data_IF_231048431350
#
_entry.id   IF_231048431350
#
_cell.length_a   1.000
_cell.length_b   1.000
_cell.length_c   1.000
_cell.angle_alpha   90.00
_cell.angle_beta   90.00
_cell.angle_gamma   90.00
#
_symmetry.space_group_name_H-M   'P 1'
#
loop_
_entity.id
_entity.type
_entity.pdbx_description
1 polymer ?
#
# COMPACT_ATOMS: atom_id res chain seq x y z
N UNK A 1 -15.41 -19.88 8.45
CA UNK A 1 -16.27 -18.72 7.41
C UNK A 1 -15.21 -18.13 7.13
N UNK A 2 -15.39 -17.72 5.83
CA UNK A 2 -14.13 -16.30 5.40
C UNK A 2 -15.36 -14.91 5.89
N UNK A 3 -14.35 -14.36 6.99
CA UNK A 3 -15.16 -12.76 7.23
C UNK A 3 -15.52 -12.46 6.02
N UNK A 4 -16.58 -11.48 5.97
CA UNK A 4 -16.65 -10.40 5.24
C UNK A 4 -15.24 -8.89 5.13
N UNK A 5 -14.44 -9.13 4.00
CA UNK A 5 -13.50 -8.02 3.83
C UNK A 5 -14.47 -6.73 4.32
N UNK A 6 -15.14 -6.57 4.26
CA UNK A 6 -15.95 -5.12 4.26
C UNK A 6 -17.05 -5.20 5.35
N UNK A 7 -17.46 -4.06 5.73
CA UNK A 7 -18.88 -3.62 6.62
C UNK A 7 -19.93 -3.09 5.47
N UNK A 8 -19.11 -2.66 4.13
CA UNK A 8 -20.17 -1.59 3.08
C UNK A 8 -20.41 -2.59 2.08
N UNK A 9 -20.82 -3.72 1.82
CA UNK A 9 -21.47 -4.43 0.63
C UNK A 9 -21.91 -3.50 -0.03
N UNK A 10 -21.63 -4.00 -1.51
CA UNK A 10 -22.08 -3.03 -2.64
C UNK A 10 -22.06 -1.67 -2.88
N UNK A 11 -21.62 -1.34 -1.92
CA UNK A 11 -20.32 0.25 -1.88
C UNK A 11 -19.61 0.54 -3.18
N UNK A 12 -19.90 1.02 -3.84
CA UNK A 12 -18.65 0.97 -4.64
C UNK A 12 -18.11 2.83 -4.71
N UNK A 13 -16.75 3.01 -4.51
CA UNK A 13 -16.60 4.98 -5.06
C UNK A 13 -16.43 5.09 -6.29
N UNK A 14 -16.02 4.29 -7.08
CA UNK A 14 -16.22 4.98 -8.58
C UNK A 14 -16.89 4.90 -9.32
N UNK A 15 -18.60 4.42 -8.57
CA UNK A 15 -19.79 4.40 -8.51
C UNK A 15 -19.77 6.26 -9.04
N UNK A 16 -19.29 7.03 -8.16
CA UNK A 16 -18.80 8.66 -8.15
C UNK A 16 -18.62 9.23 -8.44
N UNK A 17 -17.75 8.54 -9.53
CA UNK A 17 -16.14 9.20 -9.77
C UNK A 17 -16.80 10.54 -10.86
N UNK A 18 -17.94 10.43 -11.20
CA UNK A 18 -18.60 11.53 -12.29
C UNK A 18 -19.21 12.52 -11.39
N UNK A 19 -18.84 12.40 -9.60
CA UNK A 19 -19.34 14.02 -9.10
C UNK A 19 -17.69 14.86 -8.49
N UNK A 20 -16.75 14.13 -8.84
CA UNK A 20 -15.07 15.09 -8.80
C UNK A 20 -15.24 15.69 -10.01
N UNK A 21 -14.39 16.66 -9.54
CA UNK A 21 -13.59 17.56 -10.91
C UNK A 21 -12.81 16.41 -12.27
N UNK A 22 -12.57 17.10 -13.14
CA UNK A 22 -12.04 16.07 -14.09
C UNK A 22 -9.91 15.70 -14.29
N UNK A 23 -10.11 16.78 -12.86
CA UNK A 23 -8.46 16.51 -12.60
C UNK A 23 -8.23 15.44 -11.56
N UNK A 24 -8.98 15.00 -10.43
CA UNK A 24 -9.16 14.77 -9.63
C UNK A 24 -8.98 13.16 -9.77
N UNK A 25 -10.57 13.37 -10.79
CA UNK A 25 -11.15 11.89 -11.26
C UNK A 25 -9.86 11.34 -12.18
N UNK A 26 -9.24 11.90 -12.71
CA UNK A 26 -8.34 11.38 -13.93
C UNK A 26 -6.83 10.77 -12.87
N UNK A 27 -6.86 11.68 -12.42
CA UNK A 27 -5.60 11.09 -11.15
C UNK A 27 -5.98 9.57 -10.20
N UNK A 28 -7.24 9.39 -9.72
CA UNK A 28 -7.85 8.61 -9.42
C UNK A 28 -7.90 6.86 -10.24
N UNK A 29 -7.95 7.85 -11.69
CA UNK A 29 -8.50 6.53 -12.43
C UNK A 29 -7.25 6.01 -12.84
N UNK A 30 -6.34 6.53 -12.61
CA UNK A 30 -4.81 6.17 -12.86
C UNK A 30 -4.36 4.48 -11.94
N UNK A 31 -4.75 5.11 -10.95
CA UNK A 31 -4.79 3.97 -9.91
C UNK A 31 -5.21 2.75 -9.72
N UNK A 32 -6.37 2.66 -11.03
CA UNK A 32 -6.73 1.12 -11.60
C UNK A 32 -6.33 0.60 -12.56
N UNK A 33 -5.35 1.31 -13.33
CA UNK A 33 -4.59 0.93 -14.46
C UNK A 33 -2.95 1.41 -14.48
N UNK A 34 -1.99 1.29 -13.22
CA UNK A 34 -0.55 1.03 -12.86
C UNK A 34 -0.12 0.57 -14.11
N UNK A 35 1.54 1.23 -14.01
CA UNK A 35 2.41 0.19 -15.45
C UNK A 35 3.03 -0.75 -14.65
N UNK A 36 2.96 -1.50 -15.60
CA UNK A 36 2.92 -2.98 -15.32
C UNK A 36 5.09 -3.47 -15.22
N UNK A 37 5.46 -2.49 -16.00
CA UNK A 37 6.95 -2.28 -15.69
C UNK A 37 7.64 -1.18 -14.29
N UNK A 38 8.31 -1.48 -13.52
CA UNK A 38 8.85 -0.36 -13.07
C UNK A 38 10.02 0.27 -13.85
N UNK A 39 10.17 1.72 -13.07
CA UNK A 39 11.28 2.60 -13.54
C UNK A 39 12.27 2.44 -12.87
N UNK A 40 12.14 2.68 -11.35
CA UNK A 40 13.24 2.42 -10.44
C UNK A 40 13.82 1.41 -10.02
N UNK A 41 12.47 0.19 -9.69
CA UNK A 41 13.33 -0.86 -9.25
C UNK A 41 13.66 -1.97 -10.15
N UNK A 42 14.28 -2.90 -10.40
CA UNK A 42 15.05 -4.11 -10.90
C UNK A 42 13.84 -5.27 -10.79
N UNK A 43 13.90 -5.60 -11.81
CA UNK A 43 12.51 -7.00 -11.94
C UNK A 43 12.64 -7.69 -10.36
N UNK A 44 14.36 -8.19 -9.57
CA UNK A 44 14.32 -8.72 -9.05
C UNK A 44 13.64 -7.73 -7.31
N UNK A 45 14.33 -6.76 -7.45
CA UNK A 45 13.68 -5.62 -6.27
C UNK A 45 12.58 -5.69 -6.41
N UNK A 46 11.47 -5.60 -7.47
CA UNK A 46 10.25 -5.24 -7.61
C UNK A 46 9.46 -6.80 -6.97
N UNK A 47 9.63 -7.97 -7.53
CA UNK A 47 9.44 -9.49 -6.55
C UNK A 47 10.10 -9.73 -5.42
N UNK A 48 11.05 -9.15 -4.77
CA UNK A 48 11.07 -9.10 -3.61
C UNK A 48 10.66 -8.05 -2.76
N UNK A 49 10.45 -6.67 -3.46
CA UNK A 49 8.63 -5.58 -2.43
C UNK A 49 7.70 -6.67 -3.01
N UNK A 50 7.08 -7.19 -3.84
CA UNK A 50 5.66 -7.95 -3.90
C UNK A 50 5.18 -8.39 -2.88
N UNK A 51 6.56 -9.53 -2.67
CA UNK A 51 6.56 -10.46 -1.46
C UNK A 51 6.06 -9.42 -0.40
N UNK A 52 7.47 -8.52 0.19
CA UNK A 52 7.53 -7.93 0.98
C UNK A 52 5.92 -7.72 1.57
N UNK A 53 5.46 -6.50 0.77
CA UNK A 53 3.87 -6.02 0.57
C UNK A 53 3.46 -7.05 1.19
N UNK A 54 2.94 -7.70 0.41
CA UNK A 54 2.08 -8.63 0.37
C UNK A 54 1.89 -9.32 1.77
N UNK A 55 2.80 -9.26 2.69
CA UNK A 55 2.58 -9.87 4.35
C UNK A 55 2.45 -8.32 5.33
N UNK A 56 3.17 -7.29 4.62
CA UNK A 56 2.75 -5.92 5.52
C UNK A 56 1.13 -5.94 5.30
N UNK A 57 0.57 -6.09 4.05
CA UNK A 57 -0.61 -5.36 3.60
C UNK A 57 -1.33 -6.67 4.00
N UNK A 58 -1.82 -8.25 3.97
CA UNK A 58 -1.93 -8.99 4.18
C UNK A 58 -3.19 -9.08 3.68
N UNK A 59 -2.79 -8.54 1.74
CA UNK A 59 -3.49 -8.39 0.54
C UNK A 59 -2.68 -9.48 -0.45
N UNK A 60 -3.55 -9.79 -1.04
CA UNK A 60 -3.34 -11.40 -2.33
C UNK A 60 -3.92 -10.66 -3.61
N UNK A 61 -4.52 -9.48 -3.83
CA UNK A 61 -5.20 -9.41 -4.92
C UNK A 61 -4.12 -8.62 -6.15
N UNK A 62 -3.90 -8.96 -7.10
CA UNK A 62 -2.89 -8.83 -7.97
C UNK A 62 -3.17 -7.35 -8.47
N UNK A 63 -3.94 -6.52 -8.99
CA UNK A 63 -4.67 -5.52 -8.87
C UNK A 63 -4.08 -4.44 -8.31
N UNK A 64 -4.27 -4.60 -6.81
CA UNK A 64 -4.19 -3.66 -5.58
C UNK A 64 -2.48 -3.64 -5.69
N UNK A 65 -1.91 -4.70 -5.52
CA UNK A 65 -0.74 -5.15 -5.28
C UNK A 65 0.23 -4.55 -6.59
N UNK A 66 -0.35 -4.61 -7.73
CA UNK A 66 0.01 -4.29 -8.85
C UNK A 66 0.30 -2.28 -8.26
N UNK A 67 -0.90 -1.72 -8.00
CA UNK A 67 -1.09 -0.26 -8.02
C UNK A 67 -0.08 0.44 -6.69
N UNK A 68 0.29 -0.85 -5.34
CA UNK A 68 1.30 -0.95 -4.40
C UNK A 68 2.83 -0.62 -4.73
N UNK A 69 3.19 -1.39 -5.64
CA UNK A 69 4.46 -1.53 -6.26
C UNK A 69 4.63 -0.30 -7.29
N UNK A 70 3.77 -0.31 -8.22
CA UNK A 70 4.06 0.86 -9.08
C UNK A 70 4.35 2.39 -8.44
N UNK A 71 3.21 2.59 -6.89
CA UNK A 71 3.27 3.71 -6.45
C UNK A 71 4.43 3.86 -5.36
N UNK A 72 4.98 3.00 -4.91
CA UNK A 72 6.53 2.94 -4.36
C UNK A 72 7.64 3.00 -5.46
N UNK A 73 7.20 2.27 -6.51
CA UNK A 73 8.55 2.75 -7.70
C UNK A 73 8.96 3.86 -8.01
N UNK A 74 7.70 4.53 -8.21
CA UNK A 74 7.23 6.16 -8.63
C UNK A 74 7.69 7.11 -7.55
N UNK A 75 7.63 6.44 -6.48
CA UNK A 75 8.07 7.67 -5.22
C UNK A 75 9.51 7.35 -4.95
N UNK A 76 10.19 6.40 -5.25
CA UNK A 76 11.64 5.75 -5.52
C UNK A 76 12.69 6.50 -6.49
N UNK A 77 11.61 6.80 -7.77
CA UNK A 77 12.62 7.57 -8.80
C UNK A 77 12.13 8.48 -8.83
N UNK A 78 11.19 9.35 -7.94
CA UNK A 78 11.04 10.88 -7.71
C UNK A 78 11.95 12.21 -7.86
N UNK A 79 12.41 12.64 -8.73
CA UNK A 79 13.43 13.71 -8.06
C UNK A 79 12.73 14.76 -7.07
N UNK A 80 11.92 14.62 -6.87
CA UNK A 80 11.17 15.66 -5.23
C UNK A 80 11.16 14.55 -4.20
N UNK A 81 11.81 14.80 -3.58
CA UNK A 81 12.71 14.24 -2.65
C UNK A 81 11.97 13.65 -1.84
N UNK A 82 12.25 13.13 0.17
CA UNK A 82 11.53 13.14 1.09
C UNK A 82 11.24 14.53 1.91
N UNK A 83 9.82 14.47 2.30
CA UNK A 83 9.04 15.94 2.57
C UNK A 83 9.69 15.70 4.55
N UNK A 84 9.84 14.58 4.51
CA UNK A 84 10.64 14.81 6.09
C UNK A 84 12.02 13.81 6.06
N UNK A 85 12.67 13.78 6.63
CA UNK A 85 14.24 12.99 6.58
C UNK A 85 14.70 13.28 7.88
N UNK A 86 15.06 12.15 8.49
CA UNK A 86 15.78 12.50 9.83
C UNK A 86 17.06 12.33 9.67
N UNK A 87 18.14 13.67 10.52
CA UNK A 87 19.14 13.59 10.60
C UNK A 87 19.76 12.35 10.46
N UNK A 88 21.09 12.74 9.07
CA UNK A 88 21.93 11.33 9.14
C UNK A 88 21.26 9.98 8.47
N UNK A 89 19.95 9.81 8.46
CA UNK A 89 19.39 8.91 7.45
C UNK A 89 20.18 9.25 5.97
N UNK A 90 20.55 7.72 4.98
CA UNK A 90 20.69 8.19 3.63
C UNK A 90 19.32 8.60 3.26
N UNK A 91 18.69 9.30 1.64
CA UNK A 91 18.11 9.38 0.84
C UNK A 91 17.32 7.61 0.85
N UNK A 92 15.60 8.08 0.83
CA UNK A 92 14.46 6.48 0.99
C UNK A 92 15.12 5.83 -0.31
N UNK A 93 15.26 6.42 -1.61
CA UNK A 93 16.24 5.46 -2.71
C UNK A 93 17.15 4.76 -2.30
N UNK A 94 17.94 5.17 -1.65
CA UNK A 94 19.21 4.66 -1.18
C UNK A 94 19.05 3.52 -0.04
N UNK A 95 18.20 3.66 0.91
CA UNK A 95 17.73 3.11 1.98
C UNK A 95 16.44 1.82 1.48
N UNK A 96 15.86 2.01 0.69
CA UNK A 96 15.48 0.77 0.06
C UNK A 96 15.85 -0.26 -0.58
N UNK A 97 17.00 -0.10 -1.53
CA UNK A 97 17.91 -0.77 -2.17
C UNK A 97 18.79 -1.44 -1.06
N UNK A 98 19.63 -0.89 -0.38
CA UNK A 98 20.71 -1.34 0.46
C UNK A 98 19.36 -2.00 1.50
N UNK A 99 18.51 -2.01 1.72
CA UNK A 99 17.22 -2.63 2.62
C UNK A 99 17.15 -4.06 1.74
N UNK A 100 16.53 -3.97 0.85
CA UNK A 100 16.37 -4.90 -0.16
C UNK A 100 17.54 -5.76 0.13
N UNK A 101 18.25 -5.46 -0.71
CA UNK A 101 20.07 -6.33 -0.52
C UNK A 101 20.15 -6.88 0.46
N UNK A 102 19.98 -6.29 1.78
CA UNK A 102 20.60 -6.97 2.90
C UNK A 102 19.23 -8.09 3.55
N UNK A 103 18.43 -7.73 3.03
CA UNK A 103 17.35 -8.73 3.41
C UNK A 103 17.69 -9.89 2.07
N UNK A 104 17.43 -10.33 1.28
CA UNK A 104 17.57 -10.89 0.42
C UNK A 104 19.18 -11.55 0.93
N UNK A 105 20.28 -11.34 1.18
CA UNK A 105 21.43 -12.11 2.06
C UNK A 105 21.11 -12.47 2.82
N UNK A 106 20.10 -12.14 3.98
CA UNK A 106 19.54 -12.31 5.05
C UNK A 106 18.85 -13.91 4.81
N UNK A 107 17.62 -13.80 4.00
CA UNK A 107 16.98 -14.85 3.33
C UNK A 107 18.17 -15.83 2.79
N UNK A 108 18.92 -16.03 1.92
CA UNK A 108 19.44 -16.81 1.48
C UNK A 108 20.89 -17.41 2.77
N UNK A 109 21.21 -16.85 4.13
CA UNK A 109 21.95 -17.00 5.26
C UNK A 109 21.31 -18.26 5.82
N UNK A 110 20.04 -18.02 5.81
CA UNK A 110 19.31 -18.68 6.73
C UNK A 110 18.65 -19.77 6.15
N UNK A 111 18.26 -19.72 4.42
CA UNK A 111 17.28 -20.55 4.31
C UNK A 111 17.64 -20.80 2.99
N UNK A 112 18.38 -20.50 2.35
CA UNK A 112 19.59 -20.81 1.19
C UNK A 112 18.55 -20.47 -0.22
N UNK A 113 17.69 -19.32 -0.11
CA UNK A 113 17.06 -18.96 -1.11
C UNK A 113 16.99 -17.36 -1.09
N UNK A 114 17.04 -16.44 -2.30
CA UNK A 114 16.40 -15.21 -1.85
C UNK A 114 15.08 -14.95 -1.54
N UNK A 115 14.82 -14.02 -0.77
CA UNK A 115 13.50 -13.46 0.09
C UNK A 115 12.66 -14.59 -0.88
N UNK A 116 12.66 -14.06 -2.26
CA UNK A 116 11.22 -13.70 -2.72
C UNK A 116 10.88 -15.17 -3.35
N UNK A 117 11.72 -16.21 -2.76
CA UNK A 117 11.56 -17.77 -3.21
C UNK A 117 11.36 -18.55 -1.97
N UNK A 118 11.64 -17.85 -1.14
CA UNK A 118 11.29 -18.82 0.68
C UNK A 118 9.96 -19.04 0.55
N UNK A 119 9.53 -20.21 1.21
CA UNK A 119 8.26 -20.24 1.41
C UNK A 119 7.27 -19.14 2.50
N UNK A 120 6.38 -19.21 2.62
CA UNK A 120 6.10 -18.10 3.33
C UNK A 120 5.90 -18.08 4.91
N UNK A 121 5.74 -19.36 5.28
CA UNK A 121 6.25 -19.18 6.88
C UNK A 121 8.02 -18.63 6.97
N UNK A 122 8.81 -18.90 5.68
CA UNK A 122 10.00 -18.25 5.83
C UNK A 122 10.23 -16.85 5.70
N UNK A 123 9.29 -16.55 4.79
CA UNK A 123 9.04 -14.85 4.67
C UNK A 123 8.84 -14.11 6.11
N UNK A 124 7.78 -14.76 6.45
CA UNK A 124 7.11 -13.98 7.34
C UNK A 124 8.70 -14.28 8.67
N UNK A 125 8.66 -15.30 8.59
CA UNK A 125 10.25 -15.26 9.95
C UNK A 125 11.16 -14.26 9.82
N UNK A 126 11.47 -13.77 8.64
CA UNK A 126 13.04 -13.08 8.56
C UNK A 126 11.99 -11.47 8.54
N UNK A 127 10.82 -11.36 7.72
CA UNK A 127 10.51 -9.94 8.22
C UNK A 127 9.59 -9.87 9.58
N UNK A 128 9.72 -10.83 10.84
CA UNK A 128 9.39 -10.31 11.54
C UNK A 128 10.52 -10.48 12.59
N UNK A 129 11.43 -10.79 11.81
CA UNK A 129 12.99 -10.79 12.96
C UNK A 129 13.21 -9.37 12.24
N UNK A 130 13.12 -8.34 11.21
CA UNK A 130 13.33 -7.27 10.79
C UNK A 130 12.47 -6.04 11.47
N UNK A 131 11.22 -6.27 12.15
CA UNK A 131 10.77 -5.69 12.69
C UNK A 131 11.13 -5.68 14.19
N UNK A 132 11.76 -6.97 14.72
CA UNK A 132 12.50 -6.77 16.28
C UNK A 132 13.92 -6.43 16.34
N UNK A 133 14.51 -6.05 14.90
CA UNK A 133 15.99 -6.47 14.65
C UNK A 133 16.46 -4.90 15.58
N UNK A 134 17.70 -4.11 14.88
CA UNK A 134 18.83 -3.27 14.99
C UNK A 134 17.68 -2.67 14.92
N UNK A 135 17.88 -1.05 15.14
CA UNK A 135 17.66 -0.01 14.98
C UNK A 135 17.42 0.79 13.16
N UNK A 136 18.54 0.23 12.79
CA UNK A 136 18.20 0.10 10.85
C UNK A 136 17.47 -0.85 10.50
N UNK A 137 16.95 -2.08 11.11
CA UNK A 137 16.43 -3.06 10.35
C UNK A 137 15.42 -2.45 10.48
N UNK A 138 14.44 -2.00 11.95
CA UNK A 138 12.92 -1.27 12.11
C UNK A 138 12.87 -0.49 11.88
N UNK A 139 14.04 0.86 11.11
CA UNK A 139 14.02 1.91 9.99
C UNK A 139 13.57 1.46 8.79
N UNK A 140 14.19 0.31 8.44
CA UNK A 140 14.09 0.04 6.88
C UNK A 140 12.41 -0.76 6.64
N UNK A 141 12.62 -1.61 8.03
CA UNK A 141 10.90 -1.99 8.07
C UNK A 141 9.85 -1.49 8.20
N UNK A 142 9.44 0.04 8.78
CA UNK A 142 9.20 0.81 8.61
C UNK A 142 8.80 1.94 7.57
N UNK A 143 9.53 1.93 6.92
CA UNK A 143 10.09 2.88 6.09
C UNK A 143 9.12 2.09 4.64
N UNK A 144 9.22 0.71 4.52
CA UNK A 144 7.91 -0.59 3.78
C UNK A 144 7.30 -0.18 4.10
N UNK A 145 6.81 0.04 5.59
CA UNK A 145 4.84 -0.47 5.79
C UNK A 145 4.77 1.04 5.50
N UNK A 146 5.35 1.95 5.84
CA UNK A 146 4.70 3.72 4.98
C UNK A 146 4.56 3.80 4.24
N UNK A 147 5.34 3.34 2.97
CA UNK A 147 5.15 3.38 2.09
C UNK A 147 3.93 2.46 1.57
N UNK A 148 4.05 1.21 2.28
CA UNK A 148 2.86 0.27 1.43
C UNK A 148 1.37 0.64 2.07
N UNK A 149 1.58 1.19 3.01
CA UNK A 149 0.04 1.66 3.19
C UNK A 149 -0.72 3.08 3.38
N UNK A 150 0.62 4.33 2.53
CA UNK A 150 0.15 5.02 1.77
C UNK A 150 -0.37 5.03 0.42
N UNK A 151 0.26 4.14 -0.12
CA UNK A 151 -0.72 3.39 -1.32
C UNK A 151 -1.83 2.29 -1.21
N UNK A 152 -1.65 1.46 -0.62
CA UNK A 152 -3.11 0.79 -0.06
C UNK A 152 -3.99 1.76 -0.04
N UNK A 153 -3.73 2.23 0.90
CA UNK A 153 -5.10 3.39 1.72
C UNK A 153 -5.67 4.49 0.92
N UNK A 154 -4.73 4.51 -0.65
CA UNK A 154 -4.91 5.27 -1.61
C UNK A 154 -5.74 4.28 -2.97
N UNK A 155 -6.55 3.45 -2.96
CA UNK A 155 -6.78 2.87 -3.88
C UNK A 155 -8.09 2.94 -4.02
N UNK A 156 -8.92 2.98 -4.89
CA UNK A 156 -10.18 3.11 -4.87
C UNK A 156 -10.83 1.56 -4.24
N UNK A 157 -10.39 0.62 -4.44
CA UNK A 157 -11.44 -0.35 -3.95
C UNK A 157 -11.43 -0.80 -2.50
N UNK A 158 -9.68 -0.19 -1.81
CA UNK A 158 -9.77 -0.33 -0.50
C UNK A 158 -10.63 0.80 0.05
N UNK A 159 -10.94 1.84 -0.53
CA UNK A 159 -11.83 3.19 0.26
C UNK A 159 -13.18 2.60 0.13
N UNK A 160 -13.62 1.95 -1.02
CA UNK A 160 -15.05 0.88 -0.77
C UNK A 160 -15.12 -0.03 0.24
N UNK A 161 -13.87 -0.85 0.54
CA UNK A 161 -14.14 -1.91 1.33
C UNK A 161 -13.87 -1.16 2.72
N UNK A 162 -13.41 0.08 3.05
CA UNK A 162 -13.23 1.15 4.80
C UNK A 162 -14.66 1.90 4.81
N UNK A 163 -15.49 2.11 3.61
CA UNK A 163 -16.65 2.84 3.30
C UNK A 163 -16.20 4.55 3.30
N UNK A 164 -14.92 4.75 2.72
CA UNK A 164 -14.18 6.21 2.71
C UNK A 164 -15.24 6.54 1.58
N UNK A 165 -15.25 7.70 1.53
CA UNK A 165 -16.34 7.86 -0.05
C UNK A 165 -15.41 8.84 -1.22
N UNK A 166 -14.61 8.95 -1.25
CA UNK A 166 -13.05 9.16 -1.88
C UNK A 166 -13.10 11.11 -1.71
N UNK A 167 -12.35 11.52 -2.72
CA UNK A 167 -12.31 13.09 -2.74
C UNK A 167 -13.89 13.21 -2.85
N UNK A 168 -14.26 14.57 -2.19
CA UNK A 168 -15.43 15.31 -1.88
C UNK A 168 -15.74 16.50 -3.19
N UNK A 169 -14.22 17.09 -3.62
CA UNK A 169 -14.79 18.30 -4.61
C UNK A 169 -15.16 17.95 -6.08
N UNK A 170 -16.34 18.91 -6.45
CA UNK A 170 -16.74 20.17 -5.97
C UNK A 170 -17.57 19.87 -4.72
N UNK A 171 -18.57 18.97 -4.57
CA UNK A 171 -19.44 17.83 -4.01
C UNK A 171 -19.24 18.56 -2.41
N UNK A 172 -18.10 18.74 -1.72
CA UNK A 172 -17.84 18.58 -0.38
C UNK A 172 -18.54 17.34 0.23
N UNK A 173 -17.72 17.08 1.59
CA UNK A 173 -19.05 15.87 2.49
C UNK A 173 -19.84 17.30 3.70
N UNK A 174 -21.16 17.62 3.80
CA UNK A 174 -21.87 18.21 4.61
C UNK A 174 -22.27 18.07 5.69
N UNK A 175 -22.77 16.50 5.79
CA UNK A 175 -22.78 16.05 6.84
C UNK A 175 -21.82 16.12 8.20
N UNK A 176 -22.44 16.43 9.50
CA UNK A 176 -20.90 16.55 10.23
C UNK A 176 -21.61 16.05 11.21
N UNK A 177 -22.59 15.40 11.62
CA UNK A 177 -23.46 14.72 12.56
C UNK A 177 -22.84 13.29 12.56
N UNK A 178 -22.45 12.69 13.82
CA UNK A 178 -21.95 11.56 14.23
C UNK A 178 -22.98 10.46 13.81
N UNK A 179 -22.50 9.67 13.09
CA UNK A 179 -23.43 8.48 12.52
C UNK A 179 -24.19 8.90 11.46
N UNK A 180 -24.22 10.49 10.84
CA UNK A 180 -24.88 10.68 9.49
C UNK A 180 -24.35 10.54 8.52
N UNK A 181 -24.49 9.72 7.22
CA UNK A 181 -23.85 10.07 6.56
C UNK A 181 -24.73 10.82 5.33
N UNK A 182 -23.99 11.18 4.29
CA UNK A 182 -24.38 12.42 2.89
C UNK A 182 -25.14 10.33 2.33
N UNK A 183 -26.21 10.73 1.33
CA UNK A 183 -26.85 10.30 0.19
C UNK A 183 -25.97 9.14 -0.50
N UNK A 184 -25.07 9.56 -0.89
CA UNK A 184 -23.49 9.09 -1.46
C UNK A 184 -22.97 8.53 -0.96
N UNK A 185 -22.47 8.72 0.14
CA UNK A 185 -21.25 7.70 1.34
C UNK A 185 -22.13 6.36 1.99
N UNK A 186 -20.93 6.36 2.08
CA UNK A 186 -21.00 4.27 2.52
C UNK A 186 -22.00 4.06 3.43
N UNK A 187 -22.82 3.15 3.36
CA UNK A 187 -23.56 2.49 4.37
C UNK A 187 -23.28 1.24 4.80
N UNK A 188 -22.73 1.22 6.38
CA UNK A 188 -22.92 -0.05 6.82
C UNK A 188 -23.78 -0.88 7.15
N UNK A 189 -23.75 -2.03 6.62
CA UNK A 189 -24.34 -3.23 6.82
C UNK A 189 -24.55 -2.89 8.62
N UNK A 190 -25.96 -2.67 8.95
CA UNK A 190 -26.57 -3.00 10.69
C UNK A 190 -26.19 -4.78 11.19
N UNK A 191 -25.62 -4.92 11.33
CA UNK A 191 -26.30 -6.17 12.02
C UNK A 191 -27.36 -6.58 12.63
N UNK A 192 -28.24 -6.63 12.62
CA UNK A 192 -29.48 -7.20 13.60
C UNK A 192 -28.72 -7.86 14.76
N UNK A 193 -29.23 -7.49 15.83
CA UNK A 193 -28.43 -7.25 17.30
C UNK A 193 -29.40 -8.50 17.76
#
# INVERSE_FOLDING_TARGET
MAESRTRYPGYDVMAHAGAWDPHTRSIVERRLRPPTKPAFLTPQEAQTLRAIVSHLLYEDRDDILGYVLSHIDQQLGSPLGEAQRKEGMPPRPQRVREGLAALDKLAVRKHGAPFADCVVPEQFAVLAALQKGSRHEKEFFETLLALAVEAYASHPAVWSEMGYGGPAYPRGYYRIEAGVTDPWEAKAEVKPT
#
